data_IF_260226806699
#
_entry.id   IF_260226806699
#
_cell.length_a   1.000
_cell.length_b   1.000
_cell.length_c   1.000
_cell.angle_alpha   90.00
_cell.angle_beta   90.00
_cell.angle_gamma   90.00
#
_symmetry.space_group_name_H-M   'P 1'
#
loop_
_entity.id
_entity.type
_entity.pdbx_description
1 polymer ?
#
# COMPACT_ATOMS: atom_id res chain seq x y z
N UNK A 1 12.93 6.18 18.47
CA UNK A 1 12.10 6.40 19.88
C UNK A 1 10.93 5.65 19.81
N UNK A 2 10.02 5.31 18.81
CA UNK A 2 8.75 4.97 18.82
C UNK A 2 8.98 3.34 18.46
N UNK A 3 10.00 2.90 17.30
CA UNK A 3 10.49 1.65 16.65
C UNK A 3 11.53 0.42 18.44
N UNK A 4 11.69 1.66 18.99
CA UNK A 4 12.75 1.27 20.11
C UNK A 4 11.64 0.68 21.02
N UNK A 5 10.80 1.54 21.11
CA UNK A 5 9.46 1.33 21.97
C UNK A 5 8.88 0.32 22.01
N UNK A 6 8.30 -0.44 20.57
CA UNK A 6 7.97 -1.54 20.31
C UNK A 6 8.85 -2.60 20.34
N UNK A 7 10.10 -2.58 20.07
CA UNK A 7 11.34 -3.46 20.01
C UNK A 7 11.44 -3.99 22.01
N UNK A 8 10.92 -2.96 22.77
CA UNK A 8 10.96 -3.49 24.07
C UNK A 8 9.37 -3.94 24.68
N UNK A 9 8.77 -3.57 24.54
CA UNK A 9 7.41 -3.51 24.96
C UNK A 9 6.42 -4.45 24.00
N UNK A 10 6.96 -4.74 23.10
CA UNK A 10 5.95 -5.81 22.19
C UNK A 10 6.85 -7.20 21.90
N UNK A 11 6.21 -7.82 20.53
CA UNK A 11 6.64 -9.18 20.35
C UNK A 11 6.75 -8.97 18.89
N UNK A 12 6.37 -7.82 18.21
CA UNK A 12 6.66 -7.23 17.03
C UNK A 12 7.94 -7.63 16.55
N UNK A 13 8.10 -8.34 15.30
CA UNK A 13 9.83 -8.70 14.81
C UNK A 13 9.92 -8.02 13.52
N UNK A 14 8.73 -6.85 13.06
CA UNK A 14 9.21 -5.73 12.12
C UNK A 14 7.76 -5.34 12.03
N UNK A 15 8.00 -4.14 11.07
CA UNK A 15 6.98 -3.20 11.12
C UNK A 15 7.11 -3.35 9.24
N UNK A 16 5.86 -2.78 8.34
CA UNK A 16 6.01 -2.46 7.33
C UNK A 16 5.01 -1.26 7.24
N UNK A 17 5.34 -0.63 6.14
CA UNK A 17 4.67 0.91 6.09
C UNK A 17 5.34 1.15 4.39
N UNK A 18 4.04 2.22 3.91
CA UNK A 18 3.79 2.60 2.46
C UNK A 18 3.94 3.95 2.55
N UNK A 19 4.44 3.99 1.27
CA UNK A 19 4.81 5.39 0.82
C UNK A 19 3.65 5.62 -0.59
N UNK A 20 3.21 6.56 -0.47
CA UNK A 20 1.99 6.72 -1.41
C UNK A 20 2.48 7.81 -2.96
N UNK A 21 2.75 7.55 -3.33
CA UNK A 21 3.11 8.02 -4.92
C UNK A 21 2.22 8.84 -5.49
N UNK A 22 1.11 9.02 -5.63
CA UNK A 22 -0.39 9.87 -5.89
C UNK A 22 -0.58 11.22 -4.81
N UNK A 23 0.45 10.49 -3.86
CA UNK A 23 0.20 11.67 -2.58
C UNK A 23 1.77 12.58 -2.51
N UNK A 24 2.74 12.46 -3.27
CA UNK A 24 3.84 12.75 -3.80
C UNK A 24 4.67 12.61 -2.40
N UNK A 25 4.42 10.97 -2.01
CA UNK A 25 5.23 10.45 -0.94
C UNK A 25 6.19 9.53 -1.47
N UNK A 26 7.84 10.07 -1.16
CA UNK A 26 8.98 8.96 -1.67
C UNK A 26 9.33 8.34 -0.40
N UNK A 27 8.86 8.34 0.72
CA UNK A 27 9.39 7.74 1.84
C UNK A 27 10.64 7.97 2.71
N UNK A 28 10.98 9.34 2.02
CA UNK A 28 12.51 9.90 2.82
C UNK A 28 11.99 9.29 4.08
N UNK A 29 11.49 9.53 4.72
CA UNK A 29 11.58 9.65 6.45
C UNK A 29 11.82 8.25 6.53
N UNK A 30 11.22 6.92 6.16
CA UNK A 30 11.79 5.74 6.00
C UNK A 30 13.20 5.63 4.86
N UNK A 31 13.38 6.03 4.93
CA UNK A 31 15.27 6.12 4.25
C UNK A 31 16.38 6.90 5.36
N UNK A 32 16.04 7.75 5.42
CA UNK A 32 16.39 8.58 6.40
C UNK A 32 16.50 7.53 7.57
N UNK A 33 15.97 7.19 8.03
CA UNK A 33 15.79 6.33 9.28
C UNK A 33 16.27 4.42 9.33
N UNK A 34 16.75 4.60 7.82
CA UNK A 34 17.79 2.92 7.71
C UNK A 34 16.40 1.88 7.41
N UNK A 35 15.24 2.00 6.84
CA UNK A 35 14.45 1.32 6.14
C UNK A 35 14.40 0.47 5.31
N UNK A 36 14.50 -1.22 5.39
CA UNK A 36 14.70 -1.38 3.60
C UNK A 36 13.71 -1.07 2.80
N UNK A 37 13.77 -1.10 1.51
CA UNK A 37 13.13 -0.73 0.51
C UNK A 37 12.85 -2.28 -0.32
N UNK A 38 11.73 -2.41 -0.48
CA UNK A 38 11.23 -3.68 -1.27
C UNK A 38 10.11 -3.36 -2.39
N UNK A 39 10.34 -2.45 -2.97
CA UNK A 39 9.74 -2.02 -4.08
C UNK A 39 8.19 -1.47 -3.94
N UNK A 40 7.84 -1.50 -4.76
CA UNK A 40 5.95 -1.26 -5.18
C UNK A 40 5.02 -2.06 -4.74
N UNK A 41 4.56 -1.62 -4.12
CA UNK A 41 2.79 -2.85 -4.11
C UNK A 41 2.27 -2.92 -5.33
N UNK A 42 1.65 -3.69 -5.16
CA UNK A 42 0.43 -4.86 -6.07
C UNK A 42 -0.01 -2.99 -6.22
N UNK A 43 -0.60 -2.97 -7.49
CA UNK A 43 -1.83 -1.85 -7.89
C UNK A 43 -3.11 -2.11 -7.64
N UNK A 44 -3.88 -1.37 -7.09
CA UNK A 44 -5.06 -1.20 -6.59
C UNK A 44 -6.45 -0.47 -7.35
N UNK A 45 -7.40 -1.34 -7.12
CA UNK A 45 -8.67 -0.30 -7.79
C UNK A 45 -9.57 0.03 -7.31
N UNK A 46 -10.19 1.35 -7.18
CA UNK A 46 -11.46 1.70 -6.42
C UNK A 46 -12.45 1.69 -7.39
N UNK A 47 -13.57 2.24 -7.07
CA UNK A 47 -14.76 2.42 -8.18
C UNK A 47 -15.29 3.53 -7.21
N UNK A 48 -15.30 4.08 -8.57
CA UNK A 48 -16.57 5.44 -8.61
C UNK A 48 -17.86 5.18 -8.50
N UNK A 49 -18.94 5.09 -8.21
CA UNK A 49 -20.19 5.23 -8.16
C UNK A 49 -21.19 6.10 -8.98
N UNK A 50 -20.48 7.21 -9.47
CA UNK A 50 -21.30 8.34 -9.79
C UNK A 50 -21.02 9.47 -9.47
N UNK A 51 -20.39 9.49 -7.95
CA UNK A 51 -19.89 10.50 -7.22
C UNK A 51 -18.85 11.26 -7.02
N UNK A 52 -18.38 10.86 -7.96
CA UNK A 52 -16.31 11.00 -7.62
C UNK A 52 -15.71 10.50 -6.71
N UNK A 53 -16.39 9.70 -5.69
CA UNK A 53 -15.97 9.20 -4.65
C UNK A 53 -15.19 7.74 -5.24
N UNK A 54 -13.61 7.64 -5.41
CA UNK A 54 -12.95 6.14 -5.47
C UNK A 54 -13.69 5.44 -3.95
N UNK A 55 -13.95 4.19 -3.92
CA UNK A 55 -14.15 2.87 -2.77
C UNK A 55 -13.73 2.18 -3.11
N UNK A 56 -13.20 1.00 -2.43
CA UNK A 56 -12.57 -0.32 -2.16
C UNK A 56 -14.43 -1.25 -2.32
N UNK A 57 -14.32 -2.44 -2.92
CA UNK A 57 -15.34 -2.56 -3.43
C UNK A 57 -16.20 -3.22 -1.98
N UNK A 58 -15.19 -3.73 -1.05
CA UNK A 58 -15.91 -4.08 -0.15
C UNK A 58 -16.41 -3.24 0.78
N UNK A 59 -16.49 -2.10 0.63
CA UNK A 59 -17.17 -1.38 1.09
C UNK A 59 -18.58 -0.65 0.46
N UNK A 60 -18.65 -0.67 -0.59
CA UNK A 60 -19.87 -0.82 -1.16
C UNK A 60 -20.56 -2.47 -1.17
N UNK A 61 -19.88 -2.85 -1.41
CA UNK A 61 -20.48 -4.88 -1.03
C UNK A 61 -21.41 -4.65 0.09
N UNK A 62 -20.78 -4.11 1.28
CA UNK A 62 -21.57 -4.24 2.20
C UNK A 62 -22.44 -2.79 2.56
N UNK A 63 -22.57 -1.95 1.97
CA UNK A 63 -23.64 -0.81 1.72
C UNK A 63 -25.18 -1.22 0.62
N UNK A 64 -24.69 -2.20 -0.54
CA UNK A 64 -25.14 -2.49 -1.58
C UNK A 64 -25.58 -3.85 -1.50
N UNK A 65 -25.23 -4.72 -0.70
CA UNK A 65 -25.33 -6.24 -0.69
C UNK A 65 -24.12 -6.88 -1.56
N UNK A 66 -23.90 -6.40 -2.47
CA UNK A 66 -23.43 -6.71 -3.45
C UNK A 66 -21.79 -6.36 -4.10
N UNK A 67 -20.92 -6.77 -4.63
CA UNK A 67 -19.64 -6.53 -5.03
C UNK A 67 -19.91 -7.07 -6.90
N UNK A 68 -20.27 -7.51 -7.27
CA UNK A 68 -20.76 -7.62 -8.72
C UNK A 68 -21.09 -6.47 -9.56
N UNK A 69 -20.08 -6.14 -10.24
CA UNK A 69 -20.02 -4.84 -10.98
C UNK A 69 -20.98 -5.32 -12.27
N UNK A 70 -21.21 -6.39 -12.46
CA UNK A 70 -21.83 -6.96 -13.55
C UNK A 70 -23.40 -6.35 -12.84
N UNK A 71 -23.85 -6.92 -11.74
CA UNK A 71 -24.61 -6.71 -11.22
C UNK A 71 -25.27 -5.23 -11.30
N UNK A 72 -24.57 -5.05 -10.63
CA UNK A 72 -24.85 -3.28 -10.45
C UNK A 72 -25.02 -2.48 -11.53
N UNK A 73 -24.11 -2.69 -12.47
CA UNK A 73 -24.25 -2.04 -13.91
C UNK A 73 -25.89 -2.21 -14.83
N UNK A 74 -26.29 -3.39 -14.25
CA UNK A 74 -27.60 -4.36 -15.05
C UNK A 74 -28.57 -4.04 -14.02
N UNK A 75 -28.34 -3.38 -12.85
CA UNK A 75 -29.40 -2.27 -12.13
C UNK A 75 -29.77 -0.87 -12.13
N UNK A 76 -29.09 -0.51 -13.14
CA UNK A 76 -28.54 1.05 -13.50
C UNK A 76 -27.50 1.86 -12.38
N UNK A 77 -26.69 1.24 -11.88
CA UNK A 77 -25.43 1.48 -10.98
C UNK A 77 -24.49 1.81 -11.65
N UNK A 78 -24.12 3.33 -11.65
CA UNK A 78 -23.23 3.75 -12.71
C UNK A 78 -21.64 3.39 -11.47
N UNK A 79 -20.65 2.53 -12.06
CA UNK A 79 -19.62 1.90 -11.69
C UNK A 79 -18.25 2.03 -12.84
N UNK A 80 -17.37 3.05 -12.07
CA UNK A 80 -16.09 3.09 -13.08
C UNK A 80 -15.03 2.76 -12.07
N UNK A 81 -14.22 2.01 -12.82
CA UNK A 81 -12.79 1.87 -11.94
C UNK A 81 -11.86 3.29 -11.73
N UNK A 82 -11.36 2.99 -11.15
CA UNK A 82 -10.24 3.94 -10.58
C UNK A 82 -9.10 3.28 -10.64
N UNK A 83 -7.98 3.54 -11.35
CA UNK A 83 -6.52 2.72 -11.18
C UNK A 83 -6.37 2.95 -10.30
N UNK A 84 -5.00 2.73 -9.21
CA UNK A 84 -4.22 3.64 -8.88
C UNK A 84 -3.04 2.58 -8.59
N UNK A 85 -1.98 3.26 -8.61
CA UNK A 85 -0.24 3.00 -8.71
C UNK A 85 -0.43 2.14 -7.11
N UNK A 86 0.78 1.05 -6.97
CA UNK A 86 1.30 0.52 -5.83
C UNK A 86 1.71 1.60 -5.18
N UNK A 87 2.16 1.28 -3.80
CA UNK A 87 2.63 2.54 -2.91
C UNK A 87 4.11 1.64 -2.93
N UNK A 88 5.21 2.43 -2.47
CA UNK A 88 6.42 2.09 -2.10
C UNK A 88 6.49 1.36 -0.51
N UNK A 89 6.90 0.16 -0.17
CA UNK A 89 7.19 -0.61 0.54
C UNK A 89 8.23 -0.40 1.40
N UNK A 90 8.16 0.30 2.28
CA UNK A 90 9.75 0.13 3.74
C UNK A 90 9.18 -0.92 4.82
N UNK A 91 10.00 -1.96 4.96
CA UNK A 91 10.27 -2.59 6.11
C UNK A 91 11.15 -2.06 6.74
N UNK A 92 10.98 -2.02 8.46
CA UNK A 92 12.47 -2.88 9.42
C UNK A 92 11.63 -3.54 10.19
N UNK A 93 13.17 -4.12 10.61
CA UNK A 93 13.03 -5.76 11.79
C UNK A 93 13.47 -4.87 13.15
N UNK A 94 12.67 -5.15 14.03
CA UNK A 94 12.62 -5.23 15.10
C UNK A 94 13.74 -5.46 15.99
N UNK A 95 13.48 -6.89 15.33
CA UNK A 95 14.46 -8.07 15.66
C UNK A 95 15.45 -8.66 14.38
N UNK A 96 16.37 -8.19 14.11
CA UNK A 96 17.26 -8.24 13.21
C UNK A 96 17.38 -10.16 13.04
N UNK A 97 17.41 -10.72 13.55
CA UNK A 97 17.81 -12.29 13.37
C UNK A 97 16.34 -12.56 12.23
N UNK A 98 15.39 -12.00 11.90
CA UNK A 98 14.11 -12.26 11.49
C UNK A 98 14.07 -11.79 9.85
N UNK A 99 15.64 -10.90 9.66
CA UNK A 99 15.98 -10.47 8.28
C UNK A 99 16.38 -11.73 7.50
N UNK A 100 16.59 -12.58 8.24
CA UNK A 100 16.89 -13.75 7.32
C UNK A 100 15.38 -14.46 6.45
N UNK A 101 14.47 -14.46 7.03
CA UNK A 101 12.82 -14.81 7.02
C UNK A 101 12.08 -13.46 5.54
N UNK A 102 12.84 -12.77 5.09
CA UNK A 102 12.63 -12.26 4.28
C UNK A 102 12.46 -12.56 2.76
N UNK A 103 11.27 -12.74 1.95
CA UNK A 103 11.01 -13.64 1.04
C UNK A 103 11.22 -12.99 -0.16
N UNK A 104 11.04 -10.84 0.01
CA UNK A 104 11.53 -10.22 -1.14
C UNK A 104 12.45 -9.95 -1.51
N UNK A 105 13.01 -9.24 -2.53
CA UNK A 105 14.54 -8.92 -2.34
C UNK A 105 14.51 -7.40 -2.07
N UNK A 106 15.30 -6.50 -1.27
CA UNK A 106 15.61 -5.82 -0.64
C UNK A 106 15.83 -5.06 -2.12
N UNK A 107 15.62 -3.28 -2.45
CA UNK A 107 15.93 -2.69 -3.89
C UNK A 107 16.39 -1.70 -3.30
N UNK A 108 17.35 -0.66 -4.55
CA UNK A 108 17.55 0.92 -3.81
C UNK A 108 16.40 1.05 -3.73
N UNK A 109 16.80 2.46 -3.02
CA UNK A 109 15.67 3.62 -2.43
C UNK A 109 15.49 4.25 -3.76
N UNK A 110 14.03 4.69 -4.21
CA UNK A 110 13.61 5.36 -5.28
C UNK A 110 14.24 6.95 -5.34
N UNK A 111 14.67 7.56 -5.95
CA UNK A 111 14.83 8.91 -6.09
C UNK A 111 14.09 10.07 -6.80
N UNK A 112 12.29 9.40 -7.05
CA UNK A 112 11.70 10.04 -7.49
C UNK A 112 9.82 9.21 -7.77
N UNK A 113 9.41 9.98 -7.43
CA UNK A 113 8.01 9.28 -7.30
C UNK A 113 7.30 8.97 -8.36
N UNK A 114 8.20 8.65 -9.81
CA UNK A 114 7.43 8.30 -11.15
C UNK A 114 8.03 6.70 -10.63
N UNK A 115 6.64 5.98 -11.46
CA UNK A 115 6.33 4.84 -11.37
C UNK A 115 7.36 4.16 -12.41
N UNK A 116 7.91 4.84 -13.55
CA UNK A 116 8.38 4.19 -14.35
C UNK A 116 9.81 3.63 -14.17
N UNK A 117 10.31 4.06 -13.43
CA UNK A 117 11.75 3.60 -12.74
C UNK A 117 11.43 2.16 -12.25
N UNK A 118 10.42 1.55 -11.96
CA UNK A 118 10.06 0.55 -11.44
C UNK A 118 9.57 -0.90 -12.82
N UNK A 119 10.16 -0.08 -13.67
CA UNK A 119 9.60 -1.40 -14.60
C UNK A 119 10.18 -2.39 -14.84
#
# INVERSE_FOLDING_TARGET
VVLRSLARHTRLKFVVTYADPTAGHLGIIYQAGGWLYTGVSEPSVLYDLGDGVGRHSRTFGHALGTRSLRYLRRHGTRVSPIERPGKHRYLYFLDKAWSDKLNVPVRPYPKSNTLDGFK
#
